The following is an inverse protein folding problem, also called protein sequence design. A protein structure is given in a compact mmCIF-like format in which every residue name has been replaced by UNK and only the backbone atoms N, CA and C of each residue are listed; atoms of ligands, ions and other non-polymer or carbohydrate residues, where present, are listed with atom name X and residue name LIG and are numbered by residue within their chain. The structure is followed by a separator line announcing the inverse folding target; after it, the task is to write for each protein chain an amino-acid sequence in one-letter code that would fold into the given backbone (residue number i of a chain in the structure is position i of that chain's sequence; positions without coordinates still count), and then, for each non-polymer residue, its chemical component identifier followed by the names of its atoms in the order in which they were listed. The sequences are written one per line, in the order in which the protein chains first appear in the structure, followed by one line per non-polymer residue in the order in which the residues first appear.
data_IF_543138370118
#
_entry.id   IF_543138370118
#
_cell.length_a   1.000
_cell.length_b   1.000
_cell.length_c   1.000
_cell.angle_alpha   90.00
_cell.angle_beta   90.00
_cell.angle_gamma   90.00
#
_symmetry.space_group_name_H-M   'P 1'
#
loop_
_entity.id
_entity.type
_entity.pdbx_description
1 polymer ?
#
# COMPACT_ATOMS: atom_id res chain seq x y z
N UNK A 1 -9.77 -16.91 -2.40
CA UNK A 1 -8.04 -16.34 -2.91
C UNK A 1 -7.32 -17.74 -3.82
N UNK A 2 -7.25 -18.53 -2.82
CA UNK A 2 -6.87 -19.93 -2.70
C UNK A 2 -6.47 -20.59 -4.18
N UNK A 3 -7.52 -21.06 -4.76
CA UNK A 3 -8.50 -21.53 -6.07
C UNK A 3 -7.63 -20.96 -7.35
N UNK A 4 -7.71 -19.38 -6.92
CA UNK A 4 -7.58 -18.31 -7.97
C UNK A 4 -5.83 -17.84 -7.99
N UNK A 5 -5.49 -18.59 -6.72
CA UNK A 5 -3.81 -17.95 -6.32
C UNK A 5 -3.22 -19.86 -7.32
N UNK A 6 -3.61 -20.71 -7.49
CA UNK A 6 -3.07 -21.91 -7.61
C UNK A 6 -3.39 -22.06 -9.45
N UNK A 7 -4.49 -21.59 -9.71
CA UNK A 7 -4.67 -21.27 -11.58
C UNK A 7 -4.12 -19.91 -12.48
N UNK A 8 -4.06 -19.10 -11.08
CA UNK A 8 -3.03 -17.97 -12.14
C UNK A 8 -3.97 -16.92 -12.19
N UNK A 9 -5.10 -17.16 -12.26
CA UNK A 9 -6.74 -16.44 -12.23
C UNK A 9 -6.31 -15.17 -12.17
N UNK A 10 -6.59 -14.10 -13.68
CA UNK A 10 -6.45 -12.32 -13.33
C UNK A 10 -7.65 -11.89 -12.75
N UNK A 11 -7.81 -11.99 -11.33
CA UNK A 11 -9.14 -11.48 -10.62
C UNK A 11 -8.37 -10.78 -9.47
N UNK A 12 -8.91 -9.59 -9.48
CA UNK A 12 -8.86 -8.59 -8.51
C UNK A 12 -9.38 -8.46 -7.19
N UNK A 13 -8.88 -8.11 -5.92
CA UNK A 13 -9.60 -8.62 -4.51
C UNK A 13 -9.08 -6.74 -3.94
N UNK A 14 -9.70 -6.17 -4.35
CA UNK A 14 -10.41 -4.96 -3.30
C UNK A 14 -10.30 -5.29 -1.95
N UNK A 15 -9.64 -5.20 -1.17
CA UNK A 15 -9.43 -4.80 0.56
C UNK A 15 -10.25 -3.72 1.09
N UNK A 16 -11.12 -3.66 1.49
CA UNK A 16 -11.60 -2.58 2.29
C UNK A 16 -11.37 -2.98 3.40
N UNK A 17 -11.70 -2.15 4.44
CA UNK A 17 -11.57 -2.33 5.89
C UNK A 17 -10.07 -2.23 6.48
N UNK A 18 -9.12 -2.20 5.54
CA UNK A 18 -7.39 -2.56 6.03
C UNK A 18 -7.43 -2.04 7.48
N UNK A 19 -6.82 -2.60 8.45
CA UNK A 19 -6.12 -2.54 9.67
C UNK A 19 -7.20 -2.38 10.80
N UNK A 20 -7.01 -1.36 11.52
CA UNK A 20 -8.23 -1.33 12.90
C UNK A 20 -9.41 -0.07 11.95
N UNK A 21 -10.33 -0.45 12.47
CA UNK A 21 -11.81 -0.22 11.90
C UNK A 21 -12.74 1.02 12.81
N UNK A 22 -12.19 1.33 13.98
CA UNK A 22 -12.68 2.18 14.87
C UNK A 22 -14.53 1.52 15.27
N UNK A 23 -15.72 2.37 15.22
CA UNK A 23 -16.76 2.17 15.70
C UNK A 23 -17.07 0.65 15.21
N UNK A 24 -16.83 -0.10 13.77
CA UNK A 24 -16.97 -1.32 13.24
C UNK A 24 -16.51 -2.18 14.50
N UNK A 25 -15.80 -1.79 15.20
CA UNK A 25 -15.43 -3.29 16.63
C UNK A 25 -14.47 -4.18 15.87
N UNK A 26 -13.99 -5.21 16.77
CA UNK A 26 -12.81 -6.03 16.40
C UNK A 26 -13.45 -6.94 15.15
N UNK A 27 -14.37 -7.63 14.72
CA UNK A 27 -15.35 -8.33 14.12
C UNK A 27 -14.98 -8.18 12.65
N UNK A 28 -14.58 -7.02 12.17
CA UNK A 28 -14.49 -6.32 11.50
C UNK A 28 -13.06 -5.83 11.29
N UNK A 29 -12.06 -5.60 12.07
CA UNK A 29 -10.39 -5.42 11.76
C UNK A 29 -9.56 -6.03 10.56
N UNK A 30 -8.98 -5.40 9.70
CA UNK A 30 -8.33 -5.72 8.85
C UNK A 30 -6.81 -6.10 8.87
N UNK A 31 -6.85 -6.83 9.66
CA UNK A 31 -5.26 -7.05 10.46
C UNK A 31 -4.27 -8.15 10.16
N UNK A 32 -5.06 -8.75 9.53
CA UNK A 32 -4.21 -10.34 8.54
C UNK A 32 -3.85 -10.34 7.41
N UNK A 33 -5.08 -9.60 6.98
CA UNK A 33 -5.09 -9.88 5.25
C UNK A 33 -3.45 -9.98 4.33
N UNK A 34 -2.75 -9.12 5.19
CA UNK A 34 -1.58 -8.86 4.36
C UNK A 34 -0.64 -10.08 4.53
N UNK A 35 -1.05 -10.70 5.49
CA UNK A 35 0.20 -11.87 5.68
C UNK A 35 -0.54 -13.55 5.32
N UNK A 36 -1.94 -13.29 5.44
CA UNK A 36 -2.51 -14.43 4.14
C UNK A 36 -2.71 -14.59 2.69
N UNK A 37 -2.55 -13.46 2.42
CA UNK A 37 -2.79 -13.01 1.13
C UNK A 37 -1.47 -13.24 0.47
N UNK A 38 -0.65 -12.65 0.70
CA UNK A 38 0.96 -12.49 0.57
C UNK A 38 1.64 -13.71 0.64
N UNK A 39 1.20 -15.23 1.36
CA UNK A 39 1.63 -16.40 1.36
C UNK A 39 1.29 -17.17 0.31
N UNK A 40 0.41 -16.51 -0.73
CA UNK A 40 -0.33 -17.19 -1.26
C UNK A 40 0.59 -17.15 -2.92
N UNK A 41 0.63 -18.38 -3.74
CA UNK A 41 1.65 -17.93 -4.74
C UNK A 41 1.04 -16.90 -5.78
N UNK A 42 1.92 -16.36 -7.10
CA UNK A 42 1.59 -15.52 -7.74
C UNK A 42 0.88 -14.43 -7.51
N UNK A 43 0.36 -14.22 -6.06
CA UNK A 43 -0.33 -13.10 -5.81
C UNK A 43 0.33 -11.57 -5.51
N UNK A 44 0.02 -10.31 -6.45
CA UNK A 44 0.50 -8.88 -5.87
C UNK A 44 -0.61 -8.69 -4.66
N UNK A 45 0.54 -7.93 -4.00
CA UNK A 45 -0.10 -6.79 -2.58
C UNK A 45 0.26 -5.76 -2.91
N UNK A 46 -1.02 -5.10 -2.73
CA UNK A 46 -0.90 -3.43 -2.50
C UNK A 46 -1.27 -2.60 -1.53
N UNK A 47 -0.88 -1.75 -0.84
CA UNK A 47 -1.05 -0.90 0.28
C UNK A 47 -0.98 0.27 -0.34
N UNK A 48 -2.74 1.33 -0.86
CA UNK A 48 -2.29 2.94 -0.65
C UNK A 48 -2.04 3.66 0.66
N UNK A 49 -1.31 4.41 0.68
CA UNK A 49 -0.96 5.50 1.31
C UNK A 49 -1.87 6.46 1.56
N UNK A 50 -2.82 6.76 -0.02
CA UNK A 50 -3.93 7.90 0.13
C UNK A 50 -4.57 7.29 -1.09
N UNK A 51 -5.59 8.65 -1.03
CA UNK A 51 -6.76 8.49 -2.45
C UNK A 51 -5.90 8.31 -3.29
N UNK A 52 -5.10 8.88 -3.96
CA UNK A 52 -4.14 9.31 -4.87
C UNK A 52 -3.45 8.31 -5.30
N UNK A 53 -2.89 7.42 -4.30
CA UNK A 53 -1.68 6.06 -4.91
C UNK A 53 -3.35 4.80 -4.70
N UNK A 54 -4.24 5.25 -4.40
CA UNK A 54 -5.59 4.20 -4.11
C UNK A 54 -6.27 4.33 -5.64
N UNK A 55 -6.20 5.27 -6.33
CA UNK A 55 -6.94 5.52 -7.48
C UNK A 55 -5.53 5.08 -8.24
N UNK A 56 -3.87 5.12 -8.64
CA UNK A 56 -3.03 4.18 -9.08
C UNK A 56 -3.52 2.35 -8.82
N UNK A 57 -3.71 2.33 -7.90
CA UNK A 57 -3.84 0.87 -7.63
C UNK A 57 -4.82 0.47 -8.28
N UNK A 58 -6.34 0.90 -8.21
CA UNK A 58 -7.14 0.87 -8.97
C UNK A 58 -6.83 0.67 -10.37
N UNK A 59 -6.03 1.46 -11.14
CA UNK A 59 -5.87 1.55 -12.94
C UNK A 59 -4.92 0.18 -12.93
N UNK A 60 -4.00 -0.04 -11.51
CA UNK A 60 -3.06 -1.19 -12.06
C UNK A 60 -3.49 -2.23 -12.18
N UNK A 61 -4.30 -2.62 -11.05
CA UNK A 61 -5.22 -3.51 -10.84
C UNK A 61 -5.89 -3.99 -12.59
N UNK A 62 -6.63 -3.22 -12.70
CA UNK A 62 -7.67 -2.81 -13.59
C UNK A 62 -6.91 -3.59 -14.81
N UNK A 63 -5.75 -2.92 -15.46
CA UNK A 63 -4.85 -3.81 -16.43
C UNK A 63 -3.59 -4.85 -16.19
N UNK A 64 -4.12 -5.32 -15.24
CA UNK A 64 -2.96 -6.72 -14.87
C UNK A 64 -3.88 -7.63 -14.68
N UNK A 65 -3.17 -8.49 -16.24
CA UNK A 65 -3.52 -9.68 -16.46
C UNK A 65 -2.77 -10.88 -16.25
N UNK A 66 -1.45 -10.30 -15.43
CA UNK A 66 -0.83 -11.79 -15.84
C UNK A 66 -0.99 -12.98 -14.41
N UNK A 67 -1.75 -12.64 -13.37
CA UNK A 67 -2.24 -13.26 -12.17
C UNK A 67 -3.23 -12.55 -11.07
N UNK A 68 -3.38 -12.79 -10.13
CA UNK A 68 -3.91 -12.54 -8.82
C UNK A 68 -3.56 -11.06 -7.94
N UNK A 69 -4.19 -10.12 -8.01
CA UNK A 69 -3.85 -8.68 -7.27
C UNK A 69 -5.04 -8.33 -6.39
N UNK A 70 -4.10 -7.96 -5.20
CA UNK A 70 -4.95 -7.53 -4.48
C UNK A 70 -4.46 -5.64 -4.37
N UNK A 71 -5.18 -5.06 -3.62
CA UNK A 71 -5.15 -3.72 -3.58
C UNK A 71 -5.86 -3.52 -1.91
N UNK A 72 -5.36 -2.77 -0.79
CA UNK A 72 -5.89 -2.72 0.42
C UNK A 72 -5.94 -1.42 0.76
N UNK A 73 -7.41 -0.62 1.08
CA UNK A 73 -7.00 0.59 2.12
C UNK A 73 -7.96 0.71 3.15
N UNK A 74 -8.41 1.50 4.15
CA UNK A 74 -8.90 1.34 4.98
C UNK A 74 -9.77 1.83 5.52
N UNK A 75 -10.51 1.69 6.49
CA UNK A 75 -11.94 2.54 6.39
C UNK A 75 -11.63 3.75 7.16
N UNK A 76 -11.88 4.61 6.38
CA UNK A 76 -12.04 6.60 6.63
C UNK A 76 -12.33 7.20 5.45
N UNK A 77 -11.96 8.57 5.94
CA UNK A 77 -12.44 9.68 4.60
C UNK A 77 -10.86 10.03 4.19
N UNK A 78 -10.34 10.02 3.26
CA UNK A 78 -9.36 10.57 2.19
C UNK A 78 -8.85 11.77 3.47
N UNK A 79 -7.35 12.21 3.01
CA UNK A 79 -6.69 12.80 3.64
C UNK A 79 -6.74 14.08 2.93
N UNK A 80 -7.47 14.41 1.84
CA UNK A 80 -7.90 15.11 0.99
C UNK A 80 -6.54 16.10 0.54
N UNK A 81 -5.60 15.34 -0.56
CA UNK A 81 -5.12 15.45 -1.52
C UNK A 81 -5.19 15.76 -2.42
N UNK A 82 -4.93 16.30 -3.83
CA UNK A 82 -4.89 16.80 -4.84
C UNK A 82 -5.20 15.45 -5.81
N UNK A 83 -6.61 14.83 -6.31
CA UNK A 83 -6.87 14.08 -6.85
C UNK A 83 -6.25 14.10 -8.46
N UNK A 84 -5.62 13.55 -9.26
CA UNK A 84 -5.24 13.00 -10.61
C UNK A 84 -6.42 13.15 -11.46
N UNK A 85 -6.62 13.41 -12.77
CA UNK A 85 -7.59 13.04 -13.22
C UNK A 85 -8.13 11.87 -13.84
N UNK A 86 -6.75 11.14 -13.75
CA UNK A 86 -6.44 9.87 -14.62
C UNK A 86 -5.36 8.83 -13.32
N UNK A 87 -5.74 7.74 -13.44
CA UNK A 87 -5.00 6.93 -12.10
C UNK A 87 -4.25 6.59 -13.46
N UNK A 88 -2.77 6.51 -12.72
CA UNK A 88 -0.93 5.97 -13.41
C UNK A 88 -1.05 4.41 -13.63
N UNK A 89 -0.61 3.57 -14.36
CA UNK A 89 -0.57 2.12 -14.45
C UNK A 89 1.24 1.85 -13.23
N UNK A 90 1.02 1.41 -12.08
CA UNK A 90 2.20 1.12 -11.44
C UNK A 90 2.95 0.08 -12.04
N UNK A 91 4.39 0.23 -11.38
CA UNK A 91 4.98 -0.88 -12.27
C UNK A 91 5.23 -1.97 -10.84
N UNK A 92 4.76 -2.75 -11.33
CA UNK A 92 4.43 -4.14 -10.47
C UNK A 92 6.22 -4.45 -9.73
N UNK A 93 5.76 -4.19 -8.18
CA UNK A 93 6.87 -4.18 -7.48
C UNK A 93 8.08 -3.23 -7.46
N UNK A 94 7.76 -1.94 -7.35
CA UNK A 94 8.13 -0.53 -7.38
C UNK A 94 7.71 0.28 -6.69
N UNK A 95 8.06 0.25 -5.15
CA UNK A 95 8.33 1.43 -4.48
C UNK A 95 8.61 2.46 -5.14
N UNK A 96 8.70 4.31 -4.30
CA UNK A 96 9.02 5.28 -4.53
C UNK A 96 9.73 5.51 -2.59
N UNK A 97 11.17 6.45 -3.16
CA UNK A 97 11.43 7.55 -2.22
C UNK A 97 10.84 8.78 -2.35
N UNK A 98 9.74 9.04 -0.95
CA UNK A 98 9.24 10.24 -1.26
C UNK A 98 10.23 11.50 -0.51
N UNK A 99 10.83 10.81 0.49
CA UNK A 99 11.75 12.15 0.90
C UNK A 99 13.55 11.63 1.34
N UNK A 100 14.79 11.94 0.41
CA UNK A 100 15.71 11.41 0.80
C UNK A 100 16.34 12.23 2.36
N UNK A 101 17.51 11.23 2.86
CA UNK A 101 18.06 11.47 3.99
C UNK A 101 19.27 10.77 4.10
N UNK A 102 20.03 10.86 4.86
CA UNK A 102 21.35 9.96 4.82
C UNK A 102 21.48 9.14 5.81
N UNK A 103 20.95 9.13 7.33
CA UNK A 103 21.11 9.09 8.89
C UNK A 103 20.10 7.76 9.06
N UNK A 104 18.96 7.93 8.63
CA UNK A 104 17.68 6.93 9.05
C UNK A 104 16.54 6.89 7.74
N UNK A 105 16.47 5.51 7.85
CA UNK A 105 15.15 4.87 6.63
C UNK A 105 14.11 4.51 7.45
N UNK A 106 12.77 5.34 6.94
CA UNK A 106 11.91 4.98 7.38
C UNK A 106 10.99 4.41 6.19
N UNK A 107 10.54 3.17 6.37
CA UNK A 107 9.46 2.50 5.68
C UNK A 107 8.43 2.19 5.53
N UNK A 108 7.20 2.83 4.95
CA UNK A 108 5.84 2.84 4.69
C UNK A 108 5.76 1.58 3.91
N UNK A 109 4.33 1.45 4.76
CA UNK A 109 3.54 0.28 3.71
C UNK A 109 1.92 0.88 4.21
N UNK A 110 1.57 1.26 2.98
CA UNK A 110 -0.08 1.86 3.70
C UNK A 110 -0.26 3.31 4.04
N UNK A 111 -1.17 3.85 4.48
CA UNK A 111 -1.84 5.04 4.99
C UNK A 111 -0.67 6.08 6.40
N UNK A 112 0.17 5.02 6.79
CA UNK A 112 1.64 5.64 7.79
C UNK A 112 2.34 6.18 6.75
N UNK A 113 2.23 6.56 5.64
CA UNK A 113 2.94 7.64 5.09
C UNK A 113 2.90 8.94 5.43
N UNK A 114 1.98 9.45 5.60
CA UNK A 114 1.71 10.79 6.22
C UNK A 114 2.40 10.92 7.61
N UNK A 115 2.76 9.77 8.71
CA UNK A 115 2.39 10.14 10.01
C UNK A 115 4.46 9.67 9.82
N UNK A 116 5.18 9.16 8.94
CA UNK A 116 6.42 8.72 8.56
C UNK A 116 7.28 10.06 8.45
N UNK A 117 6.30 11.00 7.63
CA UNK A 117 7.06 12.03 6.56
C UNK A 117 6.80 13.33 7.93
N UNK A 118 5.69 13.24 8.74
CA UNK A 118 5.91 14.01 10.02
C UNK A 118 6.76 13.66 11.22
N UNK A 119 7.18 12.50 11.22
CA UNK A 119 8.31 11.72 11.93
C UNK A 119 10.13 12.11 11.19
N UNK A 120 9.81 12.26 10.36
CA UNK A 120 10.97 12.48 9.77
C UNK A 120 11.23 14.09 9.68
N UNK A 121 10.38 15.11 9.42
CA UNK A 121 10.08 16.61 9.98
C UNK A 121 11.13 16.57 11.40
N UNK A 122 10.76 15.74 12.76
CA UNK A 122 11.12 16.14 13.95
C UNK A 122 12.72 15.25 14.02
N UNK A 123 12.73 14.32 13.15
CA UNK A 123 14.25 13.58 13.22
C UNK A 123 14.97 14.37 12.52
N UNK A 124 14.88 15.08 11.74
CA UNK A 124 15.58 16.32 10.68
C UNK A 124 15.89 17.48 11.88
N UNK A 125 15.24 18.14 12.48
CA UNK A 125 15.45 19.43 13.04
C UNK A 125 16.17 18.58 14.59
N UNK A 126 15.76 17.04 15.12
CA UNK A 126 17.18 16.72 15.50
C UNK A 126 18.62 16.31 15.25
N UNK A 127 18.52 16.72 13.98
CA UNK A 127 20.00 16.42 13.29
C UNK A 127 19.92 14.91 12.77
N UNK A 128 19.25 14.32 12.38
CA UNK A 128 19.08 13.02 12.12
C UNK A 128 18.14 12.91 10.54
N UNK A 129 18.88 13.37 9.73
CA UNK A 129 19.10 13.34 8.01
C UNK A 129 17.79 12.16 7.54
N UNK A 130 16.77 12.50 7.72
CA UNK A 130 16.06 10.98 7.19
C UNK A 130 14.83 10.77 5.75
N UNK A 131 15.40 9.56 5.07
CA UNK A 131 14.90 9.40 4.27
C UNK A 131 13.38 8.62 4.62
N UNK A 132 12.63 9.04 3.46
CA UNK A 132 11.06 8.28 3.89
C UNK A 132 10.68 7.52 2.15
N UNK A 133 10.50 6.54 2.38
CA UNK A 133 9.95 5.51 1.46
C UNK A 133 8.62 4.82 1.27
N UNK A 134 7.82 4.95 0.57
CA UNK A 134 6.42 4.13 0.02
C UNK A 134 6.53 2.82 -0.21
N UNK A 135 6.68 1.88 0.48
CA UNK A 135 6.73 0.54 -0.44
C UNK A 135 5.59 0.28 -1.42
N UNK A 136 4.49 0.79 -1.43
CA UNK A 136 3.10 0.53 -2.41
C UNK A 136 3.10 -1.23 -2.13
N UNK A 137 4.26 -1.98 -2.27
CA UNK A 137 3.84 -3.95 -2.44
C UNK A 137 4.42 -4.32 -1.36
N UNK A 138 3.36 -5.24 -0.67
CA UNK A 138 4.06 -6.25 0.18
C UNK A 138 4.76 -7.48 -0.97
N UNK A 139 4.12 -7.66 -1.93
CA UNK A 139 4.66 -8.36 -3.18
C UNK A 139 4.51 -7.87 -4.51
N UNK A 140 5.59 -8.49 -5.57
CA UNK A 140 6.81 -8.05 -4.52
C UNK A 140 7.43 -7.32 -4.06
N UNK A 141 8.69 -7.11 -3.15
CA UNK A 141 8.96 -6.08 -3.19
C UNK A 141 10.00 -5.71 -3.92
N UNK A 142 10.70 -4.10 -3.46
CA UNK A 142 11.47 -3.31 -4.18
C UNK A 142 12.67 -4.11 -3.70
N UNK A 143 13.67 -4.60 -4.72
CA UNK A 143 14.76 -5.41 -4.16
C UNK A 143 15.96 -4.72 -5.12
#
# INVERSE_FOLDING_TARGET
MHDVALQGLPVRFPIDRAGFVGADGPTHAGSFDTTFIATLPGMVVMAASDEAELKHMVRTAAAYDEGPISFRYPRGEGVGIDMPARGEILEIGKGRVVKDGSKIALLSFGTRLAECLAAAEDLDAAGLSTTVADARFAKPLDL
#
